data_IF_847604529024
#
_entry.id   IF_847604529024
#
_cell.length_a   1.000
_cell.length_b   1.000
_cell.length_c   1.000
_cell.angle_alpha   90.00
_cell.angle_beta   90.00
_cell.angle_gamma   90.00
#
_symmetry.space_group_name_H-M   'P 1'
#
loop_
_entity.id
_entity.type
_entity.pdbx_description
1 polymer ?
#
# COMPACT_ATOMS: atom_id res chain seq x y z
N UNK A 1 16.03 24.12 -18.43
CA UNK A 1 15.48 23.56 -17.57
C UNK A 1 15.37 22.45 -16.99
N UNK A 2 16.07 22.55 -15.72
CA UNK A 2 16.55 21.29 -14.96
C UNK A 2 16.34 20.78 -13.44
N UNK A 3 15.26 22.30 -13.21
CA UNK A 3 15.07 22.88 -11.82
C UNK A 3 14.46 22.03 -11.26
N UNK A 4 13.38 21.71 -11.95
CA UNK A 4 12.42 20.52 -10.88
C UNK A 4 12.08 18.81 -11.19
N UNK A 5 13.14 18.24 -11.99
CA UNK A 5 13.60 17.43 -11.46
C UNK A 5 14.63 17.23 -10.70
N UNK A 6 15.57 17.84 -10.37
CA UNK A 6 16.34 17.89 -9.02
C UNK A 6 15.68 18.05 -7.87
N UNK A 7 14.82 19.20 -7.63
CA UNK A 7 13.48 19.11 -6.28
C UNK A 7 12.59 17.72 -6.09
N UNK A 8 12.25 16.89 -6.99
CA UNK A 8 11.97 15.80 -6.88
C UNK A 8 13.06 14.62 -6.40
N UNK A 9 14.39 14.58 -7.26
CA UNK A 9 15.71 13.88 -6.79
C UNK A 9 16.44 14.01 -4.97
N UNK A 10 16.09 15.48 -4.77
CA UNK A 10 16.01 15.60 -3.43
C UNK A 10 15.53 15.31 -2.39
N UNK A 11 14.23 14.98 -2.42
CA UNK A 11 13.34 14.71 -2.25
C UNK A 11 13.33 12.76 -1.87
N UNK A 12 13.79 12.12 -2.90
CA UNK A 12 14.34 10.95 -2.98
C UNK A 12 15.65 10.27 -2.29
N UNK A 13 16.29 11.39 -1.86
CA UNK A 13 17.74 11.30 -1.47
C UNK A 13 17.42 11.10 0.32
N UNK A 14 16.89 11.95 0.61
CA UNK A 14 16.84 11.43 2.40
C UNK A 14 15.62 10.36 2.88
N UNK A 15 14.79 9.66 1.81
CA UNK A 15 14.30 8.69 2.18
C UNK A 15 15.21 6.83 1.35
N UNK A 16 16.11 7.26 0.38
CA UNK A 16 16.48 6.27 -0.18
C UNK A 16 18.22 5.93 0.15
N UNK A 17 18.36 6.04 1.53
CA UNK A 17 19.53 5.76 2.66
C UNK A 17 18.64 4.22 3.55
N UNK A 18 18.07 3.72 3.15
CA UNK A 18 17.61 2.53 3.65
C UNK A 18 17.53 1.17 2.43
N UNK A 19 18.30 0.47 2.03
CA UNK A 19 18.61 -0.76 1.55
C UNK A 19 17.98 -1.04 -0.26
N UNK A 20 18.63 -2.28 -0.76
CA UNK A 20 18.27 -2.42 -1.75
C UNK A 20 17.23 -3.33 -2.56
N UNK A 21 16.33 -2.81 -2.77
CA UNK A 21 15.15 -3.65 -2.91
C UNK A 21 15.13 -4.30 -4.21
N UNK A 22 15.71 -4.27 -4.90
CA UNK A 22 15.99 -4.77 -6.10
C UNK A 22 15.73 -6.06 -6.66
N UNK A 23 16.39 -6.99 -5.55
CA UNK A 23 16.69 -8.43 -5.29
C UNK A 23 14.92 -9.29 -5.12
N UNK A 24 14.00 -8.96 -4.88
CA UNK A 24 13.53 -9.51 -4.13
C UNK A 24 11.83 -9.68 -5.15
N UNK A 25 12.02 -9.44 -6.38
CA UNK A 25 11.01 -9.69 -7.19
C UNK A 25 11.11 -10.56 -8.30
N UNK A 26 12.47 -11.42 -8.42
CA UNK A 26 12.83 -11.87 -9.50
C UNK A 26 12.37 -13.42 -9.44
N UNK A 27 12.00 -13.49 -8.51
CA UNK A 27 12.33 -15.30 -7.51
C UNK A 27 10.74 -15.83 -7.05
N UNK A 28 9.56 -14.95 -7.78
CA UNK A 28 8.34 -15.43 -7.73
C UNK A 28 7.84 -16.68 -9.45
N UNK A 29 8.72 -17.83 -9.34
CA UNK A 29 8.61 -18.69 -9.99
C UNK A 29 8.36 -19.67 -9.33
N UNK A 30 6.55 -20.38 -9.16
CA UNK A 30 6.64 -21.61 -9.13
C UNK A 30 6.45 -22.50 -7.79
N UNK A 31 7.19 -22.39 -6.82
CA UNK A 31 6.75 -23.11 -5.90
C UNK A 31 5.45 -23.42 -5.55
N UNK A 32 5.24 -24.71 -5.55
CA UNK A 32 3.71 -25.15 -5.19
C UNK A 32 3.59 -25.00 -3.53
N UNK A 33 2.80 -24.15 -3.20
CA UNK A 33 2.74 -24.06 -1.43
C UNK A 33 1.93 -25.02 -1.00
N UNK A 34 2.07 -26.60 -0.44
CA UNK A 34 1.37 -27.63 0.38
C UNK A 34 0.88 -26.73 1.72
N UNK A 35 -0.66 -26.23 1.24
CA UNK A 35 -1.54 -25.30 2.02
C UNK A 35 -2.36 -27.17 2.65
N UNK A 36 -1.48 -27.92 3.51
CA UNK A 36 -2.05 -28.40 4.62
C UNK A 36 -3.27 -27.68 5.80
N UNK A 37 -4.02 -27.79 5.89
CA UNK A 37 -4.63 -26.67 6.85
C UNK A 37 -4.56 -27.37 7.93
N UNK A 38 -3.59 -26.49 8.98
CA UNK A 38 -3.32 -27.16 10.23
C UNK A 38 -4.27 -26.80 11.23
N UNK A 39 -4.95 -26.92 12.01
CA UNK A 39 -6.29 -26.61 13.01
C UNK A 39 -5.30 -26.29 14.27
N UNK A 40 -5.80 -25.28 14.40
CA UNK A 40 -4.74 -24.45 15.94
C UNK A 40 -5.98 -24.65 17.05
N UNK A 41 -5.58 -25.70 17.82
CA UNK A 41 -6.06 -25.24 19.64
C UNK A 41 -5.87 -24.34 19.90
N UNK A 42 -7.99 -23.59 19.99
CA UNK A 42 -7.52 -22.11 21.38
C UNK A 42 -7.01 -22.15 22.09
N UNK A 43 -6.08 -21.45 22.97
CA UNK A 43 -5.80 -21.05 24.28
C UNK A 43 -5.35 -19.74 24.01
N UNK A 44 -6.28 -18.85 24.92
CA UNK A 44 -5.67 -17.45 25.35
C UNK A 44 -5.78 -15.98 24.34
N UNK A 45 -5.56 -16.03 22.84
CA UNK A 45 -5.85 -14.67 22.28
C UNK A 45 -7.01 -15.06 21.87
N UNK A 46 -7.78 -14.09 22.22
CA UNK A 46 -9.05 -14.49 21.75
C UNK A 46 -8.87 -13.54 20.17
N UNK A 47 -9.42 -14.91 19.28
CA UNK A 47 -9.13 -14.30 17.77
C UNK A 47 -9.82 -13.18 16.90
N UNK A 48 -10.93 -12.44 17.71
CA UNK A 48 -11.98 -11.58 17.24
C UNK A 48 -11.01 -10.17 17.40
N UNK A 49 -10.40 -10.23 19.19
CA UNK A 49 -9.65 -9.13 19.03
C UNK A 49 -8.68 -8.78 18.18
N UNK A 50 -7.52 -9.87 18.31
CA UNK A 50 -6.04 -9.90 17.22
C UNK A 50 -6.79 -9.91 15.93
N UNK A 51 -8.01 -10.18 15.35
CA UNK A 51 -8.56 -9.41 14.19
C UNK A 51 -8.61 -7.95 14.19
N UNK A 52 -9.20 -7.56 15.04
CA UNK A 52 -9.66 -6.13 15.38
C UNK A 52 -8.72 -5.42 15.40
N UNK A 53 -7.34 -5.59 16.46
CA UNK A 53 -6.22 -5.05 16.85
C UNK A 53 -5.41 -4.66 15.08
N UNK A 54 -5.34 -5.66 14.59
CA UNK A 54 -4.63 -5.99 13.40
C UNK A 54 -5.29 -5.26 12.20
N UNK A 55 -6.32 -5.49 12.05
CA UNK A 55 -7.49 -4.43 11.16
C UNK A 55 -7.01 -2.83 11.31
N UNK A 56 -7.77 -2.58 12.57
CA UNK A 56 -7.67 -0.91 13.18
C UNK A 56 -6.03 -0.88 12.40
N UNK A 57 -4.97 -1.55 13.22
CA UNK A 57 -3.57 -1.07 12.48
C UNK A 57 -3.12 -0.91 11.02
N UNK A 58 -3.68 -2.18 10.06
CA UNK A 58 -3.06 -2.12 8.85
C UNK A 58 -3.74 -0.97 8.35
N UNK A 59 -5.71 -0.48 8.47
CA UNK A 59 -6.40 0.03 7.95
C UNK A 59 -5.82 1.34 8.70
N UNK A 60 -5.34 2.05 9.57
CA UNK A 60 -4.97 3.23 9.87
C UNK A 60 -3.41 3.46 9.00
N UNK A 61 -2.79 2.35 8.54
CA UNK A 61 -1.31 2.86 7.67
C UNK A 61 -1.86 2.91 6.44
N UNK A 62 -2.85 2.39 5.92
CA UNK A 62 -3.64 2.40 4.59
C UNK A 62 -3.97 3.99 4.02
N UNK A 63 -4.96 4.19 5.61
CA UNK A 63 -5.23 5.54 5.59
C UNK A 63 -4.32 6.78 5.41
N UNK A 64 -3.14 6.77 6.35
CA UNK A 64 -2.03 7.54 6.24
C UNK A 64 -1.15 7.45 4.92
N UNK A 65 -0.88 6.48 4.70
CA UNK A 65 -0.24 6.77 3.21
C UNK A 65 -1.02 7.04 2.06
N UNK A 66 -2.11 6.72 1.82
CA UNK A 66 -3.21 7.17 0.41
C UNK A 66 -3.28 8.80 0.93
N UNK A 67 -4.16 8.91 2.23
CA UNK A 67 -3.69 10.32 2.51
C UNK A 67 -2.54 11.54 1.70
N UNK A 68 -1.37 11.23 2.57
CA UNK A 68 -0.08 11.81 2.11
C UNK A 68 0.24 11.66 0.86
N UNK A 69 0.20 10.72 0.15
CA UNK A 69 0.40 10.48 -1.20
C UNK A 69 -0.49 10.85 -2.03
N UNK A 70 -1.68 11.20 -1.69
CA UNK A 70 -3.02 11.43 -2.30
C UNK A 70 -2.97 13.04 -2.58
N UNK A 71 -2.32 14.01 -1.76
CA UNK A 71 -2.24 15.01 -1.40
C UNK A 71 -0.97 15.81 -2.19
N UNK A 72 0.13 14.36 -2.38
CA UNK A 72 1.37 15.12 -3.06
C UNK A 72 1.28 14.57 -4.74
N UNK A 73 0.35 13.62 -5.23
CA UNK A 73 0.07 13.60 -6.45
C UNK A 73 -0.71 14.75 -6.87
N UNK A 74 -1.83 15.01 -6.47
CA UNK A 74 -2.70 16.36 -6.11
C UNK A 74 -1.97 17.56 -6.78
N UNK A 75 -1.26 17.79 -5.89
CA UNK A 75 -0.05 19.05 -5.62
C UNK A 75 0.25 19.09 -6.66
N UNK A 76 0.96 17.82 -6.84
CA UNK A 76 1.74 17.65 -8.64
C UNK A 76 1.15 18.26 -10.36
N UNK A 77 0.54 17.05 -9.81
CA UNK A 77 -0.99 17.16 -10.78
C UNK A 77 -0.76 17.91 -12.33
N UNK A 78 -0.57 19.51 -11.46
CA UNK A 78 -1.41 20.54 -12.68
C UNK A 78 -0.51 21.03 -13.45
N UNK A 79 0.64 20.60 -12.70
CA UNK A 79 2.12 21.09 -12.74
C UNK A 79 2.49 20.01 -14.70
N UNK A 80 1.78 18.42 -13.89
CA UNK A 80 2.43 17.03 -15.05
C UNK A 80 1.46 17.51 -16.37
N UNK A 81 0.37 17.75 -16.07
CA UNK A 81 -0.76 18.36 -16.84
C UNK A 81 -0.05 19.33 -18.00
N UNK A 82 0.10 20.45 -17.41
CA UNK A 82 0.58 21.57 -18.25
C UNK A 82 1.55 21.58 -18.80
N UNK A 83 2.08 20.74 -18.87
CA UNK A 83 3.57 19.87 -19.56
C UNK A 83 3.61 19.31 -20.54
N UNK A 84 2.52 17.97 -20.12
CA UNK A 84 2.10 17.33 -21.57
C UNK A 84 0.95 17.83 -21.98
N UNK A 85 0.53 18.86 -21.75
CA UNK A 85 -0.82 19.06 -22.63
C UNK A 85 -1.10 20.84 -22.57
N UNK A 86 0.03 21.27 -23.76
CA UNK A 86 0.84 22.48 -23.29
C UNK A 86 -0.32 24.03 -24.34
N UNK A 87 -0.98 22.74 -25.50
CA UNK A 87 -2.08 23.51 -25.77
C UNK A 87 -3.53 23.62 -25.19
N UNK A 88 -4.09 22.93 -24.06
CA UNK A 88 -4.92 22.41 -23.77
C UNK A 88 -5.10 23.59 -22.34
N UNK A 89 -4.06 24.54 -21.99
CA UNK A 89 -3.51 25.67 -20.96
C UNK A 89 -4.04 27.33 -21.05
N UNK A 90 -4.25 27.16 -22.76
CA UNK A 90 -5.01 28.65 -23.06
C UNK A 90 -6.03 29.27 -22.29
N UNK A 91 -7.12 28.17 -22.05
CA UNK A 91 -8.19 28.55 -21.16
C UNK A 91 -8.25 27.52 -20.22
N UNK A 92 -6.90 28.08 -19.01
CA UNK A 92 -7.02 27.20 -17.43
C UNK A 92 -7.74 26.30 -16.68
N UNK A 93 -9.31 27.38 -16.93
CA UNK A 93 -10.45 27.31 -16.22
C UNK A 93 -11.35 25.61 -16.31
N UNK A 94 -10.90 25.28 -18.35
CA UNK A 94 -11.85 24.59 -18.35
C UNK A 94 -11.41 23.06 -18.76
N UNK A 95 -10.07 22.93 -18.77
CA UNK A 95 -9.60 21.86 -19.02
C UNK A 95 -9.19 21.15 -17.79
N UNK A 96 -8.20 21.96 -16.82
CA UNK A 96 -7.45 21.03 -16.22
C UNK A 96 -8.14 21.06 -14.58
N UNK A 97 -8.97 22.23 -14.24
CA UNK A 97 -9.92 21.38 -13.24
C UNK A 97 -10.87 20.18 -13.44
N UNK A 98 -11.42 20.12 -14.35
CA UNK A 98 -12.16 18.37 -14.80
C UNK A 98 -11.10 17.22 -14.63
N UNK A 99 -10.06 17.75 -15.10
CA UNK A 99 -9.02 16.61 -14.79
C UNK A 99 -8.49 16.49 -12.99
N UNK A 100 -8.25 17.81 -12.51
CA UNK A 100 -7.99 17.46 -11.03
C UNK A 100 -9.33 16.80 -10.78
N UNK A 101 -10.64 17.28 -10.87
CA UNK A 101 -11.17 16.32 -9.79
C UNK A 101 -11.63 15.30 -10.53
N UNK A 102 -11.74 14.54 -11.64
CA UNK A 102 -12.03 13.18 -11.84
C UNK A 102 -10.62 12.10 -11.33
N UNK A 103 -9.05 12.92 -11.26
CA UNK A 103 -8.22 12.39 -10.21
C UNK A 103 -8.30 12.34 -8.24
N UNK A 104 -9.04 13.16 -8.39
CA UNK A 104 -9.35 13.33 -7.44
C UNK A 104 -10.40 12.40 -6.46
N UNK A 105 -11.26 11.97 -7.40
CA UNK A 105 -12.35 11.06 -7.36
C UNK A 105 -12.06 9.60 -7.12
N UNK A 106 -11.13 9.48 -8.18
CA UNK A 106 -10.45 7.90 -9.12
C UNK A 106 -9.31 7.83 -7.45
N UNK A 107 -8.58 8.44 -7.18
CA UNK A 107 -7.78 8.30 -5.84
C UNK A 107 -8.48 8.15 -4.78
N UNK A 108 -9.62 9.26 -4.50
CA UNK A 108 -10.59 8.58 -3.32
C UNK A 108 -11.05 7.59 -3.19
N UNK A 109 -11.61 6.98 -4.44
CA UNK A 109 -11.90 5.65 -4.70
C UNK A 109 -11.27 4.01 -4.53
N UNK A 110 -9.86 4.94 -5.06
CA UNK A 110 -8.82 4.00 -4.58
C UNK A 110 -8.75 3.82 -3.21
N UNK A 111 -8.02 4.83 -2.54
CA UNK A 111 -8.10 4.65 -0.82
C UNK A 111 -9.60 4.29 -0.14
N UNK A 112 -10.71 4.04 -0.45
CA UNK A 112 -11.94 3.37 -0.03
C UNK A 112 -11.33 2.02 0.04
N UNK A 113 -11.29 1.55 -1.54
CA UNK A 113 -11.36 0.44 -2.13
C UNK A 113 -10.12 -0.36 -1.42
N UNK A 114 -9.07 0.24 -1.09
CA UNK A 114 -7.81 -0.73 -0.58
C UNK A 114 -8.54 -0.59 1.05
N UNK A 115 -8.71 0.73 2.19
CA UNK A 115 -9.29 0.49 3.36
C UNK A 115 -10.66 -1.02 3.89
N UNK A 116 -11.08 -0.61 2.49
CA UNK A 116 -12.75 -1.81 2.68
C UNK A 116 -11.85 -3.13 2.40
N UNK A 117 -10.71 -3.65 1.84
CA UNK A 117 -10.06 -4.65 2.12
C UNK A 117 -9.40 -4.93 3.14
N UNK A 118 -9.08 -4.26 3.77
CA UNK A 118 -7.87 -4.69 4.89
C UNK A 118 -8.25 -5.44 5.84
N UNK A 119 -9.60 -5.80 5.89
CA UNK A 119 -10.07 -6.51 6.80
C UNK A 119 -10.39 -7.88 6.58
N UNK A 120 -11.21 -8.11 5.10
CA UNK A 120 -10.96 -9.49 4.45
C UNK A 120 -9.93 -10.25 4.24
N UNK A 121 -8.62 -9.12 4.25
CA UNK A 121 -7.45 -9.81 3.88
C UNK A 121 -6.78 -10.16 5.04
N UNK A 122 -6.90 -9.63 6.20
CA UNK A 122 -6.41 -10.17 7.54
C UNK A 122 -7.08 -11.14 8.15
N UNK A 123 -8.87 -11.43 7.66
CA UNK A 123 -9.48 -12.10 8.61
C UNK A 123 -9.10 -13.82 7.31
N UNK A 124 -8.77 -13.76 6.01
CA UNK A 124 -8.03 -14.39 5.04
C UNK A 124 -6.77 -15.64 5.62
N UNK A 125 -6.25 -14.22 6.09
CA UNK A 125 -4.78 -14.78 6.45
C UNK A 125 -4.07 -15.42 7.37
N UNK A 126 -5.35 -14.74 8.56
CA UNK A 126 -4.96 -15.03 10.12
C UNK A 126 -4.83 -16.16 10.76
N UNK A 127 -5.73 -17.37 9.60
CA UNK A 127 -5.58 -18.46 10.52
C UNK A 127 -4.88 -19.46 10.06
N UNK A 128 -4.27 -18.68 8.61
CA UNK A 128 -2.73 -19.59 8.18
C UNK A 128 -1.67 -19.50 8.76
N UNK A 129 -1.45 -18.33 10.05
CA UNK A 129 -0.40 -18.11 10.21
C UNK A 129 0.02 -19.06 11.31
N UNK A 130 1.92 -19.32 11.64
CA UNK A 130 2.42 -20.66 12.20
C UNK A 130 2.41 -19.93 13.72
N UNK A 131 1.20 -19.75 14.24
CA UNK A 131 0.98 -19.31 15.83
C UNK A 131 0.72 -20.51 16.55
N UNK A 132 2.21 -21.17 16.57
CA UNK A 132 2.67 -22.39 17.65
C UNK A 132 2.60 -21.72 18.92
N UNK A 133 1.60 -21.84 19.79
CA UNK A 133 1.58 -21.54 20.60
C UNK A 133 1.13 -22.74 21.74
N UNK A 134 2.48 -23.19 21.94
CA UNK A 134 1.97 -24.47 22.99
C UNK A 134 1.52 -24.13 24.09
N UNK A 135 0.76 -24.76 25.40
CA UNK A 135 0.52 -23.68 26.46
C UNK A 135 1.86 -23.74 27.74
N UNK A 136 2.15 -22.96 27.86
CA UNK A 136 3.07 -23.03 28.77
C UNK A 136 2.96 -24.14 30.33
N UNK A 137 4.13 -25.07 29.92
CA UNK A 137 3.78 -25.97 31.54
C UNK A 137 4.52 -24.74 32.99
N UNK A 138 3.33 -24.37 33.56
CA UNK A 138 2.94 -23.83 34.93
C UNK A 138 4.09 -23.21 35.79
N UNK A 139 5.43 -24.07 35.94
CA UNK A 139 6.40 -23.47 36.69
C UNK A 139 7.73 -22.64 35.23
N UNK A 140 7.86 -21.85 34.76
CA UNK A 140 8.88 -21.31 34.18
C UNK A 140 7.79 -19.81 33.22
N UNK A 141 8.14 -18.92 34.07
CA UNK A 141 7.41 -17.57 34.12
C UNK A 141 8.27 -16.69 32.96
N UNK A 142 9.02 -16.22 33.04
CA UNK A 142 9.98 -15.66 32.05
C UNK A 142 10.20 -15.99 30.97
N UNK A 143 10.65 -18.01 30.74
CA UNK A 143 11.16 -17.65 29.46
C UNK A 143 10.06 -17.88 27.98
N UNK A 144 8.91 -17.82 28.83
CA UNK A 144 7.91 -17.91 27.84
C UNK A 144 7.25 -17.08 26.97
N UNK A 145 7.45 -15.62 27.69
CA UNK A 145 6.95 -14.71 27.14
C UNK A 145 7.67 -13.80 26.10
N UNK A 146 8.95 -14.33 25.83
CA UNK A 146 10.45 -14.02 25.13
C UNK A 146 9.67 -14.61 23.84
N UNK A 147 9.33 -15.56 23.73
CA UNK A 147 9.20 -17.09 22.58
C UNK A 147 8.10 -16.62 22.35
N UNK A 148 7.33 -16.82 23.27
CA UNK A 148 5.80 -16.31 22.72
C UNK A 148 5.90 -14.88 21.60
N UNK A 149 6.41 -13.77 22.21
CA UNK A 149 6.77 -12.16 21.20
C UNK A 149 7.50 -12.41 20.32
N UNK A 150 8.43 -13.42 20.14
CA UNK A 150 9.48 -13.88 18.67
C UNK A 150 8.38 -14.52 18.11
N UNK A 151 7.54 -15.46 18.31
CA UNK A 151 6.69 -15.77 17.01
C UNK A 151 5.53 -15.56 16.96
N UNK A 152 5.37 -14.55 17.57
CA UNK A 152 3.90 -13.22 17.42
C UNK A 152 4.29 -12.50 16.14
N UNK A 153 5.82 -11.61 16.33
CA UNK A 153 6.48 -10.91 15.40
C UNK A 153 7.41 -11.57 14.49
N UNK A 154 7.10 -12.53 14.25
CA UNK A 154 7.57 -13.92 12.74
C UNK A 154 6.57 -14.14 12.42
N UNK A 155 5.11 -14.10 13.07
CA UNK A 155 3.72 -14.70 12.02
C UNK A 155 3.13 -13.12 11.26
N UNK A 156 3.53 -12.06 12.52
CA UNK A 156 2.63 -10.82 11.75
C UNK A 156 4.20 -10.44 10.68
N UNK A 157 5.30 -10.74 10.61
CA UNK A 157 6.03 -10.23 9.80
C UNK A 157 5.47 -10.87 7.88
N UNK A 158 5.13 -12.18 7.88
CA UNK A 158 4.45 -13.00 7.32
C UNK A 158 3.59 -12.33 6.43
N UNK A 159 2.54 -11.95 7.70
CA UNK A 159 0.98 -11.05 7.50
C UNK A 159 1.85 -9.97 6.98
N UNK A 160 2.41 -8.90 7.03
CA UNK A 160 2.94 -7.55 6.75
C UNK A 160 3.23 -7.81 4.83
N UNK A 161 3.94 -9.29 4.74
CA UNK A 161 4.51 -9.61 3.51
C UNK A 161 2.91 -9.78 2.30
N UNK A 162 1.94 -10.32 2.87
CA UNK A 162 1.09 -10.92 2.67
C UNK A 162 0.01 -9.54 2.13
N UNK A 163 -0.22 -8.82 3.10
CA UNK A 163 -0.84 -7.67 3.26
C UNK A 163 -0.58 -6.50 1.93
N UNK A 164 0.85 -6.45 1.71
CA UNK A 164 2.13 -5.64 0.91
C UNK A 164 1.15 -6.14 -0.37
N UNK A 165 1.95 -7.34 -0.55
CA UNK A 165 1.51 -7.79 -1.72
C UNK A 165 0.06 -7.77 -1.98
N UNK A 166 -1.05 -8.25 -1.51
CA UNK A 166 -2.21 -7.87 -2.07
C UNK A 166 -2.93 -6.81 -2.44
N UNK A 167 -2.25 -5.83 -1.04
CA UNK A 167 -2.88 -3.94 -1.39
C UNK A 167 -1.98 -4.07 -2.77
N UNK A 168 -1.33 -4.46 -3.03
CA UNK A 168 -0.24 -3.79 -4.38
C UNK A 168 -1.10 -4.29 -5.36
N UNK A 169 -1.64 -5.62 -5.07
CA UNK A 169 -2.21 -5.89 -6.30
C UNK A 169 -3.91 -5.47 -6.78
N UNK A 170 -4.37 -4.93 -5.43
CA UNK A 170 -5.45 -4.02 -5.39
C UNK A 170 -5.09 -2.63 -6.05
N UNK A 171 -4.44 -2.42 -5.74
CA UNK A 171 -4.11 -0.52 -6.86
C UNK A 171 -3.45 -1.20 -8.13
N UNK A 172 -2.94 -2.50 -8.19
CA UNK A 172 -2.70 -2.40 -9.56
C UNK A 172 -2.42 -1.27 -10.75
N UNK A 173 -0.80 -0.47 -10.61
CA UNK A 173 -0.69 0.81 -10.38
C UNK A 173 -0.54 0.94 -11.99
N UNK A 174 0.08 -0.03 -12.49
CA UNK A 174 -0.31 0.04 -14.33
C UNK A 174 -2.14 -0.16 -14.76
N UNK A 175 -2.65 -0.82 -14.40
CA UNK A 175 -4.18 -0.78 -15.35
C UNK A 175 -4.37 0.35 -14.81
N UNK A 176 -4.83 0.66 -13.31
CA UNK A 176 -5.19 1.70 -12.56
C UNK A 176 -4.97 3.62 -13.32
N UNK A 177 -3.11 3.28 -13.55
CA UNK A 177 -2.93 4.42 -14.48
C UNK A 177 -3.37 4.73 -15.33
N UNK A 178 -3.68 3.81 -16.44
CA UNK A 178 -4.64 3.68 -17.36
C UNK A 178 -5.69 4.40 -17.56
N UNK A 179 -6.62 3.75 -16.48
CA UNK A 179 -7.85 3.94 -16.52
C UNK A 179 -8.11 5.17 -15.79
N UNK A 180 -7.74 5.82 -15.15
CA UNK A 180 -7.46 6.95 -14.41
C UNK A 180 -7.31 7.72 -15.63
N UNK A 181 -6.17 8.25 -16.04
CA UNK A 181 -5.85 9.61 -16.93
C UNK A 181 -6.63 9.26 -17.86
N UNK A 182 -7.32 8.04 -18.52
CA UNK A 182 -8.33 7.57 -19.69
C UNK A 182 -9.73 8.64 -19.52
N UNK A 183 -9.66 8.53 -18.19
CA UNK A 183 -11.04 9.08 -17.89
C UNK A 183 -11.24 10.23 -17.46
N UNK A 184 -10.31 11.00 -17.10
CA UNK A 184 -9.55 11.63 -16.43
C UNK A 184 -9.26 12.89 -17.62
N UNK A 185 -8.80 12.72 -18.20
CA UNK A 185 -8.48 13.68 -19.61
C UNK A 185 -9.50 13.40 -20.59
N UNK A 186 -10.03 15.19 -20.43
CA UNK A 186 -11.22 14.68 -21.63
C UNK A 186 -10.53 14.80 -23.34
N UNK A 187 -11.34 14.15 -23.76
CA UNK A 187 -11.34 13.15 -25.62
C UNK A 187 -11.73 15.06 -26.03
N UNK A 188 -10.67 15.68 -27.05
CA UNK A 188 -10.76 16.78 -27.61
C UNK A 188 -12.41 15.88 -28.78
N UNK A 189 -13.06 16.94 -29.21
CA UNK A 189 -14.07 16.64 -30.05
C UNK A 189 -13.84 16.27 -31.61
N UNK A 190 -12.52 16.08 -31.49
CA UNK A 190 -11.92 15.51 -32.85
C UNK A 190 -12.31 13.81 -33.23
N UNK A 191 -12.78 13.45 -34.42
CA UNK A 191 -12.88 12.35 -34.41
C UNK A 191 -11.32 11.15 -34.24
N UNK A 192 -10.45 12.18 -34.45
CA UNK A 192 -9.28 10.99 -34.66
C UNK A 192 -8.03 12.08 -33.57
N UNK A 193 -7.70 11.48 -32.33
CA UNK A 193 -6.71 11.88 -31.35
C UNK A 193 -5.46 12.42 -32.11
N UNK A 194 -4.85 13.29 -32.08
CA UNK A 194 -3.66 13.89 -32.71
C UNK A 194 -2.32 12.66 -31.98
N UNK A 195 -1.69 12.63 -32.99
CA UNK A 195 -0.39 11.89 -32.37
C UNK A 195 0.06 12.36 -30.97
N UNK A 196 0.25 13.78 -30.48
CA UNK A 196 0.69 14.89 -30.07
C UNK A 196 0.06 14.46 -28.64
N UNK A 197 -1.73 14.00 -28.64
CA UNK A 197 -2.37 13.45 -27.27
C UNK A 197 -2.28 12.24 -27.57
N UNK A 198 -2.28 11.20 -27.57
CA UNK A 198 -1.91 10.15 -27.63
C UNK A 198 -0.23 10.01 -26.99
N UNK A 199 0.92 10.72 -27.70
CA UNK A 199 2.05 10.71 -26.61
C UNK A 199 1.67 11.42 -25.16
N UNK A 200 1.21 12.47 -25.08
CA UNK A 200 0.92 13.56 -23.95
C UNK A 200 0.15 12.21 -22.87
N UNK A 201 -0.72 11.60 -23.05
CA UNK A 201 -1.70 10.95 -22.85
C UNK A 201 -0.60 10.00 -22.03
N UNK A 202 0.09 9.00 -22.79
CA UNK A 202 0.91 7.89 -22.83
C UNK A 202 1.97 8.43 -21.51
N UNK A 203 2.20 9.47 -21.66
CA UNK A 203 3.18 10.57 -20.48
C UNK A 203 2.13 10.79 -19.25
N UNK A 204 1.45 11.18 -19.40
CA UNK A 204 0.46 11.25 -18.24
C UNK A 204 -0.28 10.19 -17.17
N UNK A 205 -0.23 8.76 -18.16
CA UNK A 205 -0.39 7.61 -17.48
C UNK A 205 0.83 7.27 -17.01
N UNK A 206 2.38 7.40 -17.53
CA UNK A 206 3.63 6.62 -17.11
C UNK A 206 3.54 8.04 -15.57
N UNK A 207 3.35 9.31 -15.74
CA UNK A 207 3.83 9.53 -14.41
C UNK A 207 2.92 9.56 -13.28
N UNK A 208 0.91 8.65 -13.59
CA UNK A 208 0.57 8.29 -12.72
C UNK A 208 1.16 7.00 -11.93
N UNK A 209 1.76 6.23 -13.18
CA UNK A 209 1.90 4.62 -12.67
C UNK A 209 3.10 5.04 -11.82
N UNK A 210 4.19 5.72 -12.13
CA UNK A 210 5.03 5.90 -11.04
C UNK A 210 4.80 6.30 -9.67
N UNK A 211 3.95 7.14 -9.15
CA UNK A 211 3.60 7.63 -7.79
C UNK A 211 2.47 6.53 -7.70
N UNK A 212 2.00 5.40 -8.20
CA UNK A 212 1.10 4.24 -7.46
C UNK A 212 2.18 3.01 -7.36
N UNK A 213 3.10 3.17 -7.88
CA UNK A 213 4.13 1.96 -7.47
C UNK A 213 5.19 2.71 -6.66
N UNK A 214 5.06 3.99 -5.81
CA UNK A 214 5.21 4.03 -4.71
C UNK A 214 4.78 3.90 -3.70
N UNK A 215 3.04 4.59 -3.83
CA UNK A 215 2.62 4.12 -2.64
C UNK A 215 2.49 2.51 -2.27
N UNK A 216 2.29 1.77 -3.34
CA UNK A 216 3.46 -0.02 -3.07
C UNK A 216 4.09 -0.10 -2.49
N UNK A 217 5.20 0.79 -2.69
CA UNK A 217 6.74 0.56 -2.28
C UNK A 217 6.63 0.95 -1.01
N UNK A 218 5.44 1.95 -0.26
CA UNK A 218 5.71 2.86 0.98
C UNK A 218 5.18 2.00 1.94
N UNK A 219 3.97 0.95 1.07
CA UNK A 219 3.15 -0.15 2.13
C UNK A 219 3.99 -0.82 2.57
N UNK A 220 5.12 -1.65 1.66
CA UNK A 220 6.12 -2.83 2.03
C UNK A 220 7.13 -2.23 3.57
N UNK A 221 7.61 -0.85 3.16
CA UNK A 221 8.19 -0.22 4.07
C UNK A 221 7.26 0.44 5.80
N UNK A 222 6.04 0.70 5.76
CA UNK A 222 5.36 1.14 6.59
C UNK A 222 4.92 -0.20 7.59
N UNK A 223 4.70 -0.80 6.68
CA UNK A 223 4.28 -2.61 7.61
C UNK A 223 5.31 -3.11 8.17
N UNK A 224 6.84 -3.00 7.60
CA UNK A 224 7.90 -3.60 8.14
C UNK A 224 8.47 -2.52 9.48
N UNK A 225 8.63 -1.49 9.22
CA UNK A 225 8.77 0.00 10.58
C UNK A 225 8.27 -0.09 11.78
N UNK A 226 6.31 -0.56 11.29
CA UNK A 226 6.02 -0.12 12.82
C UNK A 226 5.41 -1.84 12.88
N UNK A 227 6.13 -2.75 12.81
CA UNK A 227 5.92 -3.84 13.06
C UNK A 227 5.89 -4.11 15.17
N UNK A 228 7.38 -4.12 15.31
CA UNK A 228 7.59 -3.99 16.52
C UNK A 228 6.35 -3.29 17.65
N UNK A 229 5.68 -2.09 17.29
CA UNK A 229 4.65 -1.29 18.02
C UNK A 229 3.31 -2.25 17.79
N UNK A 230 3.04 -2.43 16.76
CA UNK A 230 2.02 -3.44 17.39
C UNK A 230 2.12 -4.74 17.90
N UNK A 231 3.14 -5.28 17.61
CA UNK A 231 3.65 -6.59 18.51
C UNK A 231 3.53 -6.22 19.92
N UNK A 232 4.24 -5.21 20.26
CA UNK A 232 3.91 -4.71 21.55
C UNK A 232 2.55 -4.70 22.24
N UNK A 233 2.36 -3.95 21.19
CA UNK A 233 0.49 -3.50 21.92
C UNK A 233 -0.09 -4.67 21.85
N UNK A 234 -0.34 -5.90 20.80
CA UNK A 234 -1.01 -7.18 21.12
C UNK A 234 -0.63 -7.38 22.73
N UNK A 235 0.48 -7.81 23.08
CA UNK A 235 1.47 -8.77 24.10
C UNK A 235 1.10 -7.65 25.73
N UNK A 236 0.83 -6.45 25.32
CA UNK A 236 0.20 -5.88 26.94
C UNK A 236 -1.45 -6.15 26.82
N UNK A 237 -1.85 -5.86 25.81
CA UNK A 237 -3.45 -6.17 25.73
C UNK A 237 -3.94 -7.70 26.43
N UNK A 238 -2.77 -8.92 26.20
CA UNK A 238 -2.60 -10.23 26.79
C UNK A 238 -2.75 -10.19 27.62
N UNK A 239 -1.14 -9.46 28.23
CA UNK A 239 -1.00 -9.70 30.09
C UNK A 239 -1.75 -8.68 30.44
N UNK A 240 -2.38 -7.88 30.31
CA UNK A 240 -3.81 -7.25 30.94
C UNK A 240 -4.92 -8.23 31.77
N UNK A 241 -5.12 -9.16 30.83
CA UNK A 241 -6.50 -9.99 30.58
C UNK A 241 -6.16 -11.38 31.98
N UNK A 242 -5.01 -11.14 32.31
CA UNK A 242 -4.43 -11.91 33.70
C UNK A 242 -4.52 -11.85 34.76
#
# INVERSE_FOLDING_TARGET
>A
MMIPLLCFLALFSTLSLALPVQKVFDSAASDEIDLTPYVISSSHINSYMLSNSLTDYYESIVDQVMESSMTDIIRSAPHSYKLFYPDHVTDCKASVCPFMHALSDHLNLMKSNLVASVRPLVDANLPTLPLKMTPAKANSKNVDFVKVATQLSEALNVLNQRMALHLGLIINANEAADIIIRQSVPLPNSEQPSENDTKATKAMTEWLHLWLMEIEGVFYSQFDERIQDITQSILEDVLIEE
#
